data_IF_648364722151
#
_entry.id   IF_648364722151
#
_cell.length_a   1.000
_cell.length_b   1.000
_cell.length_c   1.000
_cell.angle_alpha   90.00
_cell.angle_beta   90.00
_cell.angle_gamma   90.00
#
_symmetry.space_group_name_H-M   'P 1'
#
loop_
_entity.id
_entity.type
_entity.pdbx_description
1 polymer ?
#
# COMPACT_ATOMS: atom_id res chain seq x y z
N UNK A 1 -31.49 19.00 6.45
CA UNK A 1 -30.22 18.47 6.61
C UNK A 1 -30.30 17.25 7.57
N UNK A 2 -29.75 15.54 6.86
CA UNK A 2 -29.43 15.10 8.16
C UNK A 2 -28.35 15.09 7.89
N UNK A 3 -27.62 14.55 9.77
CA UNK A 3 -26.54 14.89 10.31
C UNK A 3 -25.50 13.72 9.60
N UNK A 4 -24.77 14.01 9.14
CA UNK A 4 -23.51 13.16 8.37
C UNK A 4 -22.57 12.80 9.26
N UNK A 5 -21.80 13.69 10.31
CA UNK A 5 -21.44 13.70 11.20
C UNK A 5 -21.05 13.36 12.78
N UNK A 6 -21.14 12.43 13.14
CA UNK A 6 -21.31 11.66 14.46
C UNK A 6 -20.64 12.05 15.16
N UNK A 7 -19.95 13.35 16.06
CA UNK A 7 -18.93 13.02 17.06
C UNK A 7 -18.96 12.80 18.19
N UNK A 8 -18.23 10.79 18.70
CA UNK A 8 -18.42 9.87 19.47
C UNK A 8 -17.15 9.91 20.64
N UNK A 9 -16.30 10.90 20.17
CA UNK A 9 -15.25 11.31 20.89
C UNK A 9 -15.67 12.01 22.32
N UNK A 10 -16.52 12.84 22.41
CA UNK A 10 -17.05 12.99 24.14
C UNK A 10 -17.31 11.97 24.87
N UNK A 11 -18.02 10.90 24.52
CA UNK A 11 -18.06 9.48 25.14
C UNK A 11 -17.24 9.08 26.01
N UNK A 12 -15.77 9.33 25.02
CA UNK A 12 -14.51 8.59 26.02
C UNK A 12 -13.33 9.38 25.78
N UNK A 13 -13.75 10.07 27.42
CA UNK A 13 -12.44 10.90 27.81
C UNK A 13 -11.45 10.26 28.24
N UNK A 14 -11.17 9.28 28.86
CA UNK A 14 -10.47 8.72 29.36
C UNK A 14 -9.93 7.90 29.37
N UNK A 15 -8.97 7.52 29.76
CA UNK A 15 -8.12 5.94 29.29
C UNK A 15 -8.97 4.49 30.25
N UNK A 16 -9.12 3.45 29.68
CA UNK A 16 -8.41 3.11 27.85
C UNK A 16 -9.30 3.13 26.79
N UNK A 17 -10.23 3.11 27.21
CA UNK A 17 -11.49 3.67 26.17
C UNK A 17 -10.91 4.88 25.41
N UNK A 18 -10.00 6.19 25.57
CA UNK A 18 -9.92 7.02 24.64
C UNK A 18 -8.47 6.26 23.42
N UNK A 19 -8.38 5.52 23.47
CA UNK A 19 -7.72 4.54 22.41
C UNK A 19 -8.71 4.51 21.16
N UNK A 20 -10.03 4.12 21.63
CA UNK A 20 -10.91 3.99 20.21
C UNK A 20 -11.25 4.90 19.72
N UNK A 21 -11.01 6.38 20.09
CA UNK A 21 -10.91 7.30 19.32
C UNK A 21 -9.60 8.14 19.63
N UNK A 22 -8.05 8.05 19.45
CA UNK A 22 -7.19 8.30 19.14
C UNK A 22 -6.53 6.97 17.90
N UNK A 23 -5.64 7.72 17.47
CA UNK A 23 -4.68 7.05 16.10
C UNK A 23 -5.79 7.37 15.33
N UNK A 24 -6.54 6.02 15.30
CA UNK A 24 -7.24 5.68 14.02
C UNK A 24 -8.93 5.95 14.04
N UNK A 25 -9.21 6.90 14.24
CA UNK A 25 -10.57 7.36 15.26
C UNK A 25 -11.71 6.47 14.86
N UNK A 26 -12.18 5.99 15.56
CA UNK A 26 -13.88 5.58 15.08
C UNK A 26 -14.76 6.60 14.31
N UNK A 27 -15.05 6.92 13.94
CA UNK A 27 -15.54 7.87 13.26
C UNK A 27 -17.22 7.79 12.59
N UNK A 28 -17.93 8.07 12.88
CA UNK A 28 -19.19 7.61 12.69
C UNK A 28 -19.77 8.58 11.50
N UNK A 29 -19.56 8.61 10.09
CA UNK A 29 -19.47 9.63 8.92
C UNK A 29 -20.24 8.90 7.87
N UNK A 30 -21.77 8.96 7.99
CA UNK A 30 -22.63 8.61 7.14
C UNK A 30 -22.59 8.94 5.65
N UNK A 31 -21.60 8.47 4.46
CA UNK A 31 -21.42 9.11 3.48
C UNK A 31 -22.03 8.33 1.89
N UNK A 32 -23.66 8.82 1.87
CA UNK A 32 -24.55 7.99 1.08
C UNK A 32 -23.57 7.38 -0.36
N UNK A 33 -22.51 8.20 -1.17
CA UNK A 33 -21.64 7.58 -2.07
C UNK A 33 -20.76 6.66 -1.53
N UNK A 34 -20.74 6.46 -0.74
CA UNK A 34 -19.69 5.46 -0.04
C UNK A 34 -20.65 4.12 0.02
N UNK A 35 -21.63 3.90 1.15
CA UNK A 35 -22.45 3.31 0.77
C UNK A 35 -23.14 2.30 -0.18
N UNK A 36 -23.24 3.48 -1.30
CA UNK A 36 -23.51 2.88 -2.69
C UNK A 36 -22.46 1.81 -3.23
N UNK A 37 -21.28 2.08 -2.95
CA UNK A 37 -20.31 2.12 -3.83
C UNK A 37 -19.61 0.28 -3.09
N UNK A 38 -19.95 0.29 -1.45
CA UNK A 38 -19.87 -1.22 -0.86
C UNK A 38 -21.05 -1.59 -1.33
N UNK A 39 -21.93 -1.37 -1.35
CA UNK A 39 -22.92 -2.33 -1.90
C UNK A 39 -22.37 -3.88 -2.89
N UNK A 40 -21.49 -3.30 -3.88
CA UNK A 40 -20.91 -4.12 -4.89
C UNK A 40 -19.58 -4.71 -4.06
N UNK A 41 -19.19 -4.43 -2.95
CA UNK A 41 -18.36 -5.43 -2.34
C UNK A 41 -18.66 -6.86 -2.16
N UNK A 42 -17.63 -7.72 -2.19
CA UNK A 42 -18.16 -8.90 -1.55
C UNK A 42 -18.58 -9.00 -0.08
N UNK A 43 -19.84 -9.85 0.01
CA UNK A 43 -20.44 -10.02 1.38
C UNK A 43 -19.34 -10.34 2.62
N UNK A 44 -18.18 -11.03 2.04
CA UNK A 44 -17.19 -11.67 3.05
C UNK A 44 -16.06 -10.70 3.04
N UNK A 45 -15.83 -9.99 2.12
CA UNK A 45 -15.00 -8.94 2.67
C UNK A 45 -15.60 -7.60 3.23
N UNK A 46 -16.59 -7.45 3.40
CA UNK A 46 -17.50 -6.48 4.16
C UNK A 46 -17.36 -6.59 5.61
N UNK A 47 -18.21 -8.20 5.84
CA UNK A 47 -17.97 -8.22 7.11
C UNK A 47 -16.48 -8.61 7.49
N UNK A 48 -15.27 -9.18 7.01
CA UNK A 48 -14.51 -9.14 7.81
C UNK A 48 -13.43 -7.67 7.65
N UNK A 49 -13.49 -6.47 7.19
CA UNK A 49 -13.05 -5.52 7.14
C UNK A 49 -13.51 -4.80 8.37
N UNK A 50 -14.84 -5.26 8.45
CA UNK A 50 -15.63 -4.50 9.52
C UNK A 50 -15.13 -5.32 10.94
N UNK A 51 -15.45 -6.33 10.86
CA UNK A 51 -15.12 -8.07 12.21
C UNK A 51 -13.60 -7.21 12.46
N UNK A 52 -12.47 -6.66 11.65
CA UNK A 52 -11.28 -6.74 12.09
C UNK A 52 -11.08 -5.53 12.38
N UNK A 53 -11.65 -4.54 12.04
CA UNK A 53 -11.30 -2.90 12.25
C UNK A 53 -11.70 -3.27 14.08
N UNK A 54 -12.78 -3.46 14.13
CA UNK A 54 -13.30 -3.65 15.39
C UNK A 54 -12.76 -4.42 16.86
N UNK A 55 -11.99 -5.43 16.08
CA UNK A 55 -10.72 -6.20 16.70
C UNK A 55 -9.50 -5.18 17.20
N UNK A 56 -8.71 -4.37 15.81
CA UNK A 56 -8.07 -3.57 16.09
C UNK A 56 -8.07 -2.77 17.43
N UNK A 57 -9.40 -2.13 17.08
CA UNK A 57 -10.40 -0.88 18.48
C UNK A 57 -9.85 -1.86 19.60
N UNK A 58 -10.50 -3.01 19.71
CA UNK A 58 -10.25 -4.07 20.88
C UNK A 58 -8.93 -4.20 21.26
N UNK A 59 -8.07 -4.08 20.65
CA UNK A 59 -7.08 -4.44 20.79
C UNK A 59 -5.67 -3.20 21.18
N UNK A 60 -6.18 -1.69 20.60
CA UNK A 60 -6.10 -0.54 21.32
C UNK A 60 -6.25 -0.02 23.01
N UNK A 61 -7.10 -0.58 22.84
CA UNK A 61 -7.88 -0.59 24.23
C UNK A 61 -7.22 -1.49 25.34
N UNK A 62 -6.84 -2.41 24.81
CA UNK A 62 -5.89 -3.52 25.58
C UNK A 62 -5.02 -2.95 25.50
N UNK A 63 -4.15 -2.55 24.58
CA UNK A 63 -2.49 -1.90 24.64
C UNK A 63 -2.65 -0.87 25.82
N UNK A 64 -3.80 -0.20 25.61
CA UNK A 64 -3.62 1.23 26.52
C UNK A 64 -4.02 0.99 27.94
N UNK A 65 -4.92 -0.37 28.09
CA UNK A 65 -5.96 -0.30 29.61
C UNK A 65 -4.17 -1.16 29.81
N UNK A 66 -3.19 -1.90 29.72
CA UNK A 66 -2.37 -2.57 29.80
C UNK A 66 -0.55 -1.72 29.97
N UNK A 67 -0.72 -0.34 29.53
CA UNK A 67 0.13 0.46 28.65
C UNK A 67 1.30 -0.22 28.89
N UNK A 68 1.47 -1.12 27.35
CA UNK A 68 2.38 -1.55 26.60
C UNK A 68 2.75 -0.91 25.78
N UNK A 69 3.99 -0.05 26.29
CA UNK A 69 5.11 0.62 24.81
C UNK A 69 4.97 0.10 23.84
N UNK A 70 5.67 1.14 22.81
CA UNK A 70 6.36 0.83 21.89
C UNK A 70 5.06 -0.16 20.65
N UNK A 71 4.31 -1.06 21.00
CA UNK A 71 4.06 -2.05 20.26
C UNK A 71 2.21 -1.08 19.22
N UNK A 72 2.36 -0.91 18.38
CA UNK A 72 1.50 -0.28 17.28
C UNK A 72 0.38 -1.49 16.53
N UNK A 73 -0.46 -1.20 16.28
CA UNK A 73 -1.98 -2.04 15.50
C UNK A 73 -1.37 -2.39 14.37
N UNK A 74 -0.68 -0.92 13.81
CA UNK A 74 -0.06 -1.05 12.31
C UNK A 74 1.36 -1.21 12.05
N UNK A 75 1.62 -2.02 13.43
CA UNK A 75 2.89 -2.81 13.36
C UNK A 75 2.45 -4.32 12.59
N UNK A 76 1.46 -4.61 13.42
CA UNK A 76 0.88 -6.03 13.20
C UNK A 76 0.36 -6.41 11.42
N UNK A 77 -0.76 -4.88 11.21
CA UNK A 77 -0.72 -5.03 9.77
C UNK A 77 0.42 -4.99 8.41
N UNK A 78 1.80 -4.26 8.77
CA UNK A 78 2.62 -4.17 8.37
C UNK A 78 3.39 -5.99 8.19
N UNK A 79 3.11 -6.82 9.43
CA UNK A 79 3.67 -8.01 8.98
C UNK A 79 2.61 -8.89 7.92
N UNK A 80 1.72 -8.92 7.99
CA UNK A 80 0.57 -9.19 7.57
C UNK A 80 0.59 -8.76 6.39
N UNK A 81 1.14 -7.41 5.89
CA UNK A 81 1.09 -7.45 4.23
C UNK A 81 2.26 -7.87 3.90
N UNK A 82 3.78 -8.36 4.82
CA UNK A 82 4.37 -8.75 4.43
C UNK A 82 4.23 -10.51 4.02
N UNK A 83 3.97 -10.70 4.62
CA UNK A 83 3.39 -12.84 4.76
C UNK A 83 1.84 -12.42 3.61
N UNK A 84 1.24 -11.74 3.40
CA UNK A 84 0.63 -11.46 2.01
C UNK A 84 0.94 -11.82 0.87
N UNK A 85 1.87 -10.80 0.88
CA UNK A 85 3.13 -10.71 -0.40
C UNK A 85 3.78 -11.71 -0.79
N UNK A 86 4.78 -12.30 0.29
CA UNK A 86 5.18 -13.75 0.38
C UNK A 86 4.04 -14.99 -0.03
N UNK A 87 3.14 -15.22 0.44
CA UNK A 87 1.86 -16.03 -0.13
C UNK A 87 1.94 -16.31 -0.96
N UNK A 88 1.34 -14.78 -1.73
CA UNK A 88 0.80 -14.61 -2.95
C UNK A 88 2.26 -15.00 -3.95
N UNK A 89 3.24 -14.29 -3.88
CA UNK A 89 4.79 -14.93 -4.85
C UNK A 89 4.84 -16.06 -4.66
N UNK A 90 4.82 -16.56 -3.57
CA UNK A 90 4.55 -18.34 -3.58
C UNK A 90 3.91 -19.33 -3.96
N UNK A 91 2.59 -18.75 -4.58
CA UNK A 91 1.69 -19.32 -5.42
C UNK A 91 1.85 -18.74 -6.79
N UNK A 92 2.20 -17.78 -6.70
CA UNK A 92 2.70 -17.45 -8.50
C UNK A 92 3.81 -17.97 -9.28
N UNK A 93 4.24 -18.74 -7.68
CA UNK A 93 5.91 -19.43 -8.73
C UNK A 93 6.18 -19.94 -9.53
N UNK A 94 5.25 -21.08 -10.18
CA UNK A 94 5.41 -21.94 -11.15
C UNK A 94 5.21 -21.16 -12.59
N UNK A 95 4.28 -20.11 -12.67
CA UNK A 95 3.91 -18.88 -13.17
C UNK A 95 4.93 -18.47 -13.48
N UNK A 96 5.53 -17.30 -12.41
CA UNK A 96 6.97 -16.45 -12.64
C UNK A 96 8.16 -17.20 -12.81
N UNK A 97 8.54 -18.17 -12.07
CA UNK A 97 9.39 -19.38 -12.91
C UNK A 97 9.06 -19.33 -14.73
N UNK A 98 8.43 -19.84 -15.19
CA UNK A 98 7.83 -19.97 -16.56
C UNK A 98 8.34 -18.58 -17.57
N UNK A 99 7.85 -18.08 -16.98
CA UNK A 99 7.80 -16.31 -17.65
C UNK A 99 9.60 -15.80 -17.45
N UNK A 100 10.07 -16.33 -16.40
CA UNK A 100 11.75 -15.98 -16.19
C UNK A 100 12.37 -16.56 -17.52
N UNK A 101 12.03 -18.10 -17.60
CA UNK A 101 12.68 -19.31 -18.53
C UNK A 101 12.10 -18.51 -19.71
N UNK A 102 11.42 -18.02 -19.95
CA UNK A 102 10.95 -17.96 -20.98
C UNK A 102 11.46 -16.74 -21.72
N UNK A 103 11.82 -15.75 -21.04
CA UNK A 103 13.06 -14.56 -21.05
C UNK A 103 14.45 -14.61 -21.38
N UNK A 104 14.32 -15.81 -20.66
CA UNK A 104 16.31 -15.60 -20.39
C UNK A 104 16.95 -17.12 -21.43
N UNK A 105 15.76 -18.03 -21.42
CA UNK A 105 16.11 -19.29 -22.08
C UNK A 105 15.89 -19.24 -23.65
N UNK A 106 16.74 -19.77 -24.59
CA UNK A 106 16.60 -19.67 -25.79
C UNK A 106 15.17 -20.66 -26.88
N UNK A 107 14.62 -19.54 -27.41
CA UNK A 107 13.43 -19.58 -28.50
C UNK A 107 13.20 -21.42 -29.07
N UNK A 108 14.03 -22.76 -28.84
CA UNK A 108 13.60 -23.30 -29.28
C UNK A 108 12.87 -24.27 -28.53
N UNK A 109 12.93 -23.98 -27.26
CA UNK A 109 11.89 -24.58 -26.19
C UNK A 109 10.58 -24.02 -25.76
N UNK A 110 10.38 -22.64 -26.47
CA UNK A 110 9.61 -21.66 -26.42
C UNK A 110 7.58 -22.13 -26.08
N UNK A 111 7.41 -23.08 -26.29
CA UNK A 111 6.18 -23.82 -27.06
C UNK A 111 5.13 -23.87 -25.04
N UNK A 112 6.12 -23.59 -24.15
CA UNK A 112 5.27 -23.65 -22.77
C UNK A 112 4.26 -22.95 -22.52
N UNK A 113 4.47 -21.69 -23.21
CA UNK A 113 3.32 -20.58 -22.93
C UNK A 113 3.13 -19.35 -24.60
N UNK A 114 1.90 -19.65 -25.18
CA UNK A 114 0.96 -18.61 -25.89
C UNK A 114 1.02 -17.54 -25.48
N UNK A 115 1.61 -16.58 -26.07
CA UNK A 115 1.59 -14.78 -25.43
C UNK A 115 0.98 -13.93 -26.56
N UNK A 116 0.30 -14.71 -28.00
CA UNK A 116 -0.24 -13.92 -29.06
C UNK A 116 -1.56 -13.09 -28.69
N UNK A 117 -1.89 -13.74 -27.76
CA UNK A 117 -3.26 -12.71 -27.11
C UNK A 117 -3.26 -11.93 -26.02
N UNK A 118 -1.71 -12.23 -25.50
CA UNK A 118 -1.91 -11.02 -24.28
C UNK A 118 -1.26 -9.50 -24.80
N UNK A 119 -1.66 -8.43 -24.22
CA UNK A 119 -1.28 -6.91 -24.40
C UNK A 119 -0.47 -6.99 -24.55
N UNK A 120 0.88 -7.46 -23.95
CA UNK A 120 2.41 -7.34 -23.98
C UNK A 120 2.86 -8.87 -23.89
N UNK A 121 4.38 -8.48 -24.37
CA UNK A 121 4.56 -10.13 -24.66
C UNK A 121 5.57 -10.53 -23.09
N UNK A 122 5.67 -11.43 -22.92
CA UNK A 122 5.92 -11.63 -21.24
C UNK A 122 7.76 -10.98 -21.55
N UNK A 123 8.66 -11.20 -22.42
CA UNK A 123 9.92 -10.48 -22.13
C UNK A 123 9.97 -9.44 -21.81
N UNK A 124 9.17 -8.44 -22.89
CA UNK A 124 8.96 -6.86 -22.81
C UNK A 124 8.51 -6.76 -21.72
N UNK A 125 7.47 -6.89 -20.61
CA UNK A 125 6.95 -7.24 -19.60
C UNK A 125 8.45 -7.14 -18.41
N UNK A 126 8.85 -8.43 -18.57
CA UNK A 126 10.07 -8.47 -17.85
C UNK A 126 11.20 -7.81 -17.72
N UNK A 127 11.66 -7.35 -19.10
CA UNK A 127 12.53 -6.35 -19.13
C UNK A 127 12.25 -4.99 -19.06
N UNK A 128 10.81 -4.55 -18.64
CA UNK A 128 10.61 -3.48 -19.17
C UNK A 128 10.51 -3.18 -17.11
N UNK A 129 9.89 -4.44 -16.39
CA UNK A 129 9.73 -4.24 -14.85
C UNK A 129 11.39 -4.17 -14.37
N UNK A 130 12.36 -4.76 -14.79
CA UNK A 130 14.08 -5.05 -14.29
C UNK A 130 14.42 -3.73 -14.90
N UNK A 131 14.37 -2.89 -16.28
CA UNK A 131 14.41 -1.87 -16.43
C UNK A 131 13.96 -0.69 -15.79
N UNK A 132 13.13 -0.46 -15.32
CA UNK A 132 12.44 0.16 -13.97
C UNK A 132 13.06 0.23 -13.00
N UNK A 133 13.37 -1.12 -12.04
CA UNK A 133 13.91 -1.13 -10.80
C UNK A 133 15.31 -0.56 -10.91
N UNK A 134 16.17 -0.88 -11.93
CA UNK A 134 17.19 -0.69 -12.40
C UNK A 134 17.68 1.18 -12.42
N UNK A 135 16.67 1.58 -13.49
CA UNK A 135 16.02 3.22 -12.89
C UNK A 135 15.92 3.75 -11.88
N UNK A 136 15.13 3.60 -11.21
CA UNK A 136 14.95 3.46 -9.89
C UNK A 136 16.11 3.44 -8.64
N UNK A 137 16.80 2.12 -9.00
CA UNK A 137 17.83 2.13 -8.14
C UNK A 137 19.04 3.04 -8.39
N UNK A 138 19.44 3.54 -9.74
CA UNK A 138 20.18 4.35 -10.24
C UNK A 138 19.96 6.02 -9.42
N UNK A 139 18.69 6.46 -9.74
CA UNK A 139 18.14 7.60 -9.02
C UNK A 139 18.12 7.72 -7.44
N UNK A 140 17.58 6.95 -6.94
CA UNK A 140 17.63 6.20 -5.84
C UNK A 140 19.47 6.78 -5.37
N UNK A 141 20.20 6.22 -5.63
CA UNK A 141 22.10 6.38 -5.64
C UNK A 141 22.52 7.53 -5.57
N UNK A 142 22.10 8.13 -6.95
CA UNK A 142 22.72 9.43 -7.44
C UNK A 142 21.85 10.56 -6.43
N UNK A 143 21.05 10.24 -5.97
CA UNK A 143 20.16 11.72 -5.12
C UNK A 143 20.83 10.80 -3.38
N UNK A 144 22.16 10.10 -3.42
CA UNK A 144 22.82 10.03 -1.92
C UNK A 144 22.30 8.93 -1.14
N UNK A 145 21.13 8.24 -1.54
CA UNK A 145 20.87 7.19 -0.93
C UNK A 145 22.14 5.64 -0.78
N UNK A 146 22.26 4.91 0.54
CA UNK A 146 23.21 4.19 0.39
C UNK A 146 22.16 2.75 -0.66
N UNK A 147 23.43 2.06 -1.54
CA UNK A 147 22.83 1.08 -2.48
C UNK A 147 21.96 0.16 -1.66
N UNK A 148 22.52 -0.32 -0.35
CA UNK A 148 21.44 -1.44 0.76
C UNK A 148 20.57 -0.69 0.92
N UNK A 149 20.09 0.50 0.52
CA UNK A 149 18.62 1.05 1.43
C UNK A 149 18.04 1.05 0.00
N UNK A 150 18.34 1.48 -0.79
CA UNK A 150 18.15 1.71 -2.13
C UNK A 150 17.15 0.24 -2.63
N UNK A 151 18.07 -0.97 -2.88
CA UNK A 151 17.41 -2.02 -2.82
C UNK A 151 16.01 -2.58 -2.15
N UNK A 152 16.43 -2.30 -0.64
CA UNK A 152 15.53 -2.48 0.41
C UNK A 152 14.26 -1.85 0.30
N UNK A 153 14.53 -0.52 -0.49
CA UNK A 153 13.35 0.81 -0.49
C UNK A 153 12.76 0.45 -1.54
N UNK A 154 13.16 -0.20 -2.68
CA UNK A 154 12.61 -0.66 -4.39
C UNK A 154 11.83 -1.51 -3.95
N UNK A 155 12.17 -2.91 -3.20
CA UNK A 155 11.62 -3.93 -3.05
C UNK A 155 10.09 -3.53 -1.82
N UNK A 156 10.30 -2.94 -1.12
CA UNK A 156 9.79 -2.66 -0.14
C UNK A 156 8.00 -2.09 -1.08
N UNK A 157 8.75 -1.06 -1.61
CA UNK A 157 7.91 -0.50 -2.85
C UNK A 157 6.89 -1.21 -3.63
N UNK A 158 7.82 -2.60 -4.19
CA UNK A 158 6.77 -3.22 -4.99
C UNK A 158 6.11 -4.33 -4.00
N UNK A 159 6.16 -4.39 -3.10
CA UNK A 159 5.49 -5.13 -2.01
C UNK A 159 4.02 -4.33 -1.49
N UNK A 160 4.01 -2.75 -1.55
CA UNK A 160 3.58 -1.85 -1.29
C UNK A 160 2.68 -1.75 -2.50
N UNK A 161 2.84 -1.71 -3.43
CA UNK A 161 2.11 -1.54 -4.89
C UNK A 161 1.55 -2.49 -5.57
N UNK A 162 1.91 -4.13 -4.95
CA UNK A 162 1.35 -5.49 -5.75
C UNK A 162 0.06 -5.56 -4.38
N UNK A 163 0.56 -5.23 -3.34
CA UNK A 163 -0.19 -5.48 -2.04
C UNK A 163 -1.76 -4.55 -2.16
N UNK A 164 -1.38 -3.19 -2.62
CA UNK A 164 -2.17 -2.00 -2.99
C UNK A 164 -3.27 -2.34 -4.58
N UNK A 165 -2.39 -3.26 -5.49
CA UNK A 165 -3.26 -3.65 -7.02
C UNK A 165 -4.09 -4.86 -6.39
N UNK A 166 -3.73 -5.52 -5.74
CA UNK A 166 -4.19 -7.00 -5.28
C UNK A 166 -5.58 -6.36 -4.41
N UNK A 167 -5.31 -5.32 -3.45
CA UNK A 167 -6.53 -4.99 -2.83
C UNK A 167 -7.70 -4.16 -3.61
N UNK A 168 -7.18 -3.92 -4.51
CA UNK A 168 -8.58 -3.03 -4.82
C UNK A 168 -8.92 -3.79 -6.43
N UNK A 169 -7.96 -5.13 -7.20
CA UNK A 169 -8.20 -5.64 -7.74
C UNK A 169 -9.21 -7.45 -7.20
N UNK A 170 -8.50 -7.75 -6.42
CA UNK A 170 -9.40 -8.64 -5.88
C UNK A 170 -10.82 -7.98 -5.19
N UNK A 171 -10.55 -6.90 -4.04
CA UNK A 171 -11.77 -6.51 -3.64
C UNK A 171 -12.89 -5.90 -3.62
N UNK A 172 -12.82 -4.77 -5.06
CA UNK A 172 -13.57 -3.87 -5.61
C UNK A 172 -13.08 -2.46 -4.72
N UNK A 173 -12.38 -2.77 -3.51
CA UNK A 173 -12.29 -1.32 -2.71
C UNK A 173 -12.04 -0.24 -3.03
N UNK A 174 -12.72 1.02 -2.79
CA UNK A 174 -12.38 2.04 -3.95
C UNK A 174 -11.33 2.57 -3.11
N UNK A 175 -11.30 3.18 -2.18
CA UNK A 175 -10.34 3.84 -1.22
C UNK A 175 -9.63 2.68 -0.76
N UNK A 176 -8.33 1.84 -0.96
CA UNK A 176 -6.78 1.40 -0.38
C UNK A 176 -6.03 2.27 0.23
N UNK A 177 -5.47 2.18 1.01
CA UNK A 177 -4.37 2.41 1.90
C UNK A 177 -3.42 1.75 2.53
N UNK A 178 -2.24 1.32 1.99
CA UNK A 178 -1.51 0.10 3.05
C UNK A 178 -0.85 1.35 4.09
N UNK A 179 -0.89 0.39 5.33
CA UNK A 179 -0.84 0.78 6.69
C UNK A 179 0.22 1.67 7.56
N UNK A 180 1.37 1.66 6.61
CA UNK A 180 2.44 2.05 6.78
C UNK A 180 3.33 2.39 6.00
N UNK A 181 4.70 3.11 5.90
CA UNK A 181 5.56 3.68 5.11
C UNK A 181 6.73 3.04 5.16
N UNK A 182 7.66 3.33 4.18
CA UNK A 182 9.06 3.12 4.22
C UNK A 182 10.05 3.37 5.62
N UNK A 183 9.66 4.53 5.71
CA UNK A 183 10.58 5.47 6.60
C UNK A 183 10.44 4.93 7.96
N UNK A 184 8.96 4.53 8.17
CA UNK A 184 8.28 4.16 9.56
C UNK A 184 9.22 2.78 9.80
N UNK A 185 8.90 1.53 8.60
CA UNK A 185 9.09 0.56 8.43
C UNK A 185 10.84 0.07 8.76
N UNK A 186 11.54 0.82 7.66
CA UNK A 186 12.85 1.06 8.04
C UNK A 186 14.02 1.48 9.54
N UNK A 187 12.97 2.98 9.78
CA UNK A 187 13.05 3.32 11.80
C UNK A 187 12.53 2.00 12.93
N UNK A 188 11.68 1.06 12.08
CA UNK A 188 11.30 0.18 12.83
C UNK A 188 12.46 -1.37 13.28
N UNK A 189 13.02 -1.49 12.40
CA UNK A 189 14.08 -2.40 12.19
C UNK A 189 15.23 -1.96 12.44
N UNK A 190 15.60 -1.05 11.69
CA UNK A 190 17.38 -0.56 11.88
C UNK A 190 17.61 0.29 13.07
N UNK A 191 16.55 0.87 13.25
CA UNK A 191 16.79 1.91 13.87
C UNK A 191 16.71 3.53 13.16
N UNK A 192 17.13 4.79 13.70
CA UNK A 192 17.24 5.99 13.04
C UNK A 192 19.15 5.67 12.92
N UNK A 193 19.95 5.42 13.58
CA UNK A 193 21.46 5.46 13.83
C UNK A 193 22.01 4.23 12.52
N UNK A 194 21.29 3.63 12.19
CA UNK A 194 21.93 2.80 10.78
C UNK A 194 21.21 2.69 10.30
N UNK A 195 20.40 3.74 9.99
CA UNK A 195 20.33 4.17 8.72
C UNK A 195 20.51 5.12 7.86
N UNK A 196 21.23 6.10 9.21
CA UNK A 196 21.93 7.62 8.73
C UNK A 196 21.68 8.98 8.28
N UNK A 197 21.97 10.16 8.19
CA UNK A 197 21.59 11.17 7.79
C UNK A 197 20.92 11.24 6.43
N UNK A 198 21.51 10.69 5.47
CA UNK A 198 21.00 10.84 3.93
C UNK A 198 20.03 10.06 3.52
N UNK A 199 19.92 8.89 3.96
CA UNK A 199 19.00 7.84 3.56
C UNK A 199 17.97 7.99 4.35
N UNK A 200 17.91 9.32 6.22
CA UNK A 200 16.51 9.36 6.68
C UNK A 200 15.94 10.25 6.15
N UNK A 201 16.86 11.49 5.28
CA UNK A 201 16.30 12.44 4.82
C UNK A 201 15.73 12.18 3.58
N UNK A 202 16.20 11.50 2.75
CA UNK A 202 16.00 10.77 1.32
C UNK A 202 14.08 9.83 1.69
N UNK A 203 14.31 9.20 2.87
CA UNK A 203 13.08 8.40 3.23
C UNK A 203 11.97 9.08 3.72
N UNK A 204 12.57 10.09 3.97
CA UNK A 204 10.98 10.94 4.96
C UNK A 204 10.05 11.09 3.85
N UNK A 205 10.53 11.66 2.29
CA UNK A 205 9.77 11.84 1.61
C UNK A 205 9.36 10.24 0.59
N UNK A 206 9.02 9.22 1.68
CA UNK A 206 8.57 8.46 1.42
C UNK A 206 7.14 8.84 0.08
N UNK A 207 6.11 9.49 1.35
CA UNK A 207 5.17 9.90 0.98
C UNK A 207 4.80 10.46 -0.82
N UNK A 208 6.13 11.05 -1.00
CA UNK A 208 5.99 11.92 -2.43
C UNK A 208 6.29 10.56 -3.39
N UNK A 209 6.88 9.64 -2.85
CA UNK A 209 7.50 8.34 -3.93
C UNK A 209 6.73 7.41 -4.28
N UNK A 210 6.26 6.84 -2.89
CA UNK A 210 4.78 6.30 -2.76
C UNK A 210 3.31 6.28 -3.13
N UNK A 211 2.70 5.71 -4.49
CA UNK A 211 1.06 5.58 -3.88
C UNK A 211 0.84 5.07 -3.08
N UNK A 212 0.79 5.35 -2.10
CA UNK A 212 0.12 4.81 -0.59
C UNK A 212 -1.05 4.49 -0.76
N UNK A 213 -1.99 5.33 -1.82
CA UNK A 213 -3.29 5.27 -2.05
C UNK A 213 -3.63 4.43 -3.19
N UNK A 214 -4.62 3.42 -3.37
CA UNK A 214 -5.08 3.28 -4.69
C UNK A 214 -5.46 3.74 -5.47
N UNK A 215 -5.82 4.87 -5.41
CA UNK A 215 -6.57 6.15 -6.58
C UNK A 215 -4.68 6.89 -6.96
N UNK A 216 -4.45 6.54 -6.50
CA UNK A 216 -2.75 6.75 -7.03
C UNK A 216 -1.75 5.65 -7.80
N UNK A 217 -2.00 4.50 -7.53
CA UNK A 217 -1.47 3.07 -8.46
C UNK A 217 -1.68 2.74 -9.44
N UNK A 218 -1.19 3.04 -10.08
CA UNK A 218 -1.56 3.07 -11.82
C UNK A 218 -1.10 1.47 -11.86
N UNK A 219 -0.54 0.55 -11.05
CA UNK A 219 -0.61 -0.54 -11.61
C UNK A 219 -2.33 -1.12 -11.24
N UNK A 220 -2.59 -0.99 -9.82
CA UNK A 220 -4.63 -1.21 -10.08
C UNK A 220 -5.60 -0.78 -11.14
N UNK A 221 -5.28 0.59 -11.98
CA UNK A 221 -5.93 0.79 -12.84
C UNK A 221 -5.57 -0.30 -14.21
N UNK A 222 -3.99 -0.61 -14.25
CA UNK A 222 -3.92 -1.03 -15.18
C UNK A 222 -4.28 -2.65 -15.19
N UNK A 223 -4.52 -3.25 -14.45
CA UNK A 223 -4.94 -4.59 -13.86
C UNK A 223 -6.15 -4.45 -14.22
N UNK A 224 -7.14 -3.30 -14.00
CA UNK A 224 -8.87 -3.06 -14.31
C UNK A 224 -8.90 -3.34 -15.84
N UNK A 225 -8.25 -2.62 -16.24
CA UNK A 225 -7.86 -2.16 -17.93
C UNK A 225 -7.87 -3.40 -18.61
N UNK A 226 -6.77 -4.04 -17.84
CA UNK A 226 -6.63 -5.34 -19.32
C UNK A 226 -7.46 -6.95 -19.17
N UNK A 227 -8.17 -6.33 -17.29
CA UNK A 227 -9.42 -7.29 -17.06
C UNK A 227 -10.57 -7.25 -18.06
N UNK A 228 -10.72 -5.66 -18.17
CA UNK A 228 -11.99 -5.43 -18.75
C UNK A 228 -11.67 -5.77 -20.44
N UNK A 229 -10.44 -5.48 -20.83
CA UNK A 229 -10.22 -5.60 -22.34
C UNK A 229 -10.56 -7.81 -22.67
N UNK A 230 -9.92 -8.23 -21.56
CA UNK A 230 -9.88 -9.57 -21.84
C UNK A 230 -11.39 -10.15 -21.79
N UNK A 231 -12.25 -9.38 -20.73
CA UNK A 231 -14.19 -9.92 -20.94
C UNK A 231 -14.34 -9.35 -22.23
N UNK A 232 -13.82 -8.28 -22.62
CA UNK A 232 -14.83 -8.24 -23.73
C UNK A 232 -14.06 -8.61 -25.29
N UNK A 233 -13.02 -9.57 -25.29
CA UNK A 233 -12.14 -9.77 -26.22
C UNK A 233 -11.40 -9.00 -27.26
N UNK A 234 -11.14 -8.05 -26.51
CA UNK A 234 -10.40 -6.70 -27.62
C UNK A 234 -9.02 -7.22 -27.57
N UNK A 235 -8.84 -7.33 -29.14
CA UNK A 235 -7.33 -7.78 -29.54
C UNK A 235 -6.68 -6.27 -28.59
N UNK A 236 -6.17 -7.00 -27.73
CA UNK A 236 -5.12 -5.55 -26.59
C UNK A 236 -4.01 -5.18 -27.15
N UNK A 237 -3.33 -6.47 -28.02
CA UNK A 237 -2.14 -6.12 -28.88
C UNK A 237 -2.25 -5.11 -30.27
N UNK A 238 -3.28 -5.38 -30.48
CA UNK A 238 -3.44 -5.06 -31.83
C UNK A 238 -4.13 -3.18 -31.80
N UNK A 239 -5.06 -3.31 -30.82
CA UNK A 239 -5.41 -1.78 -30.07
C UNK A 239 -4.09 -0.93 -29.46
N UNK A 240 -2.86 -1.48 -29.48
CA UNK A 240 -1.94 -0.76 -28.82
C UNK A 240 -2.13 -0.22 -27.39
N UNK A 241 -3.18 -0.86 -26.45
CA UNK A 241 -3.65 -0.59 -24.97
C UNK A 241 -2.40 -0.13 -24.03
N UNK A 242 -1.71 -1.14 -24.23
CA UNK A 242 -0.53 -0.59 -23.42
C UNK A 242 0.65 0.90 -23.81
N UNK A 243 0.81 1.16 -25.02
CA UNK A 243 1.22 2.12 -25.33
C UNK A 243 0.94 3.51 -25.61
N UNK A 244 -0.99 3.99 -25.46
CA UNK A 244 -1.81 4.51 -24.72
C UNK A 244 -1.52 4.88 -23.81
N UNK A 245 -1.61 3.59 -22.92
CA UNK A 245 -1.59 3.88 -21.53
C UNK A 245 -0.36 4.21 -21.17
N UNK A 246 1.32 4.31 -21.31
CA UNK A 246 2.34 4.98 -21.25
C UNK A 246 1.82 5.97 -21.54
N UNK A 247 1.62 6.26 -22.87
CA UNK A 247 1.83 7.73 -23.27
C UNK A 247 0.64 8.57 -22.79
N UNK A 248 -0.54 7.91 -22.06
CA UNK A 248 -1.06 9.01 -20.77
C UNK A 248 -0.15 9.45 -19.92
N UNK A 249 0.38 8.22 -19.17
CA UNK A 249 0.96 8.70 -18.33
C UNK A 249 1.83 9.54 -17.81
N UNK A 250 2.98 9.28 -19.37
CA UNK A 250 3.82 10.57 -19.66
C UNK A 250 3.35 11.78 -20.00
N UNK A 251 2.20 12.02 -20.77
CA UNK A 251 1.79 13.26 -21.06
C UNK A 251 1.02 13.56 -19.52
N UNK A 252 0.92 13.12 -18.33
CA UNK A 252 0.34 13.63 -17.24
C UNK A 252 1.29 13.70 -16.44
N UNK A 253 2.50 13.07 -16.48
CA UNK A 253 3.70 13.53 -15.66
C UNK A 253 4.24 15.07 -16.07
N UNK A 254 3.83 15.40 -17.12
CA UNK A 254 4.71 16.81 -17.98
C UNK A 254 3.42 17.78 -17.72
N UNK A 255 2.53 17.18 -18.18
CA UNK A 255 0.98 18.28 -17.72
C UNK A 255 1.26 18.71 -16.22
N UNK A 256 1.03 17.79 -15.41
CA UNK A 256 1.19 17.73 -13.98
C UNK A 256 2.18 18.67 -13.36
N UNK A 257 3.35 18.33 -13.99
CA UNK A 257 4.83 18.45 -13.48
C UNK A 257 4.48 20.74 -13.78
N UNK A 258 4.46 20.92 -14.99
CA UNK A 258 4.09 22.44 -15.22
C UNK A 258 2.95 23.16 -14.39
N UNK A 259 1.95 22.57 -14.56
CA UNK A 259 1.00 23.09 -14.07
C UNK A 259 1.02 23.24 -12.48
N UNK A 260 1.24 21.60 -11.73
CA UNK A 260 1.69 22.06 -10.39
C UNK A 260 2.64 23.20 -9.81
N UNK A 261 3.53 23.42 -10.80
CA UNK A 261 4.80 24.56 -10.68
C UNK A 261 4.45 25.64 -10.89
N UNK A 262 3.95 26.13 -12.02
CA UNK A 262 3.02 27.29 -12.44
C UNK A 262 2.07 27.65 -10.79
N UNK A 263 1.34 26.71 -10.32
CA UNK A 263 0.65 27.52 -9.50
C UNK A 263 1.21 27.68 -8.40
N UNK A 264 2.06 26.57 -7.38
CA UNK A 264 3.06 27.07 -6.59
C UNK A 264 3.58 28.52 -6.55
N UNK A 265 4.16 28.79 -7.90
CA UNK A 265 4.81 29.98 -8.12
C UNK A 265 3.91 31.16 -8.20
N UNK A 266 2.96 31.09 -8.70
CA UNK A 266 1.70 32.26 -8.69
C UNK A 266 0.59 32.10 -7.16
N UNK A 267 0.65 31.14 -6.75
CA UNK A 267 -0.52 31.07 -5.47
C UNK A 267 0.56 30.70 -4.00
N UNK A 268 2.10 30.36 -4.07
CA UNK A 268 2.50 30.14 -2.64
C UNK A 268 2.05 28.99 -2.65
N UNK A 269 2.93 27.67 -2.46
CA UNK A 269 2.57 26.16 -2.30
C UNK A 269 2.04 26.07 -0.46
N UNK A 270 2.06 27.07 0.02
CA UNK A 270 1.02 27.29 1.56
C UNK A 270 -0.36 27.37 1.51
N UNK A 271 -0.87 28.09 0.13
CA UNK A 271 -2.25 28.98 -0.14
C UNK A 271 -2.85 27.61 -0.67
N UNK A 272 -2.18 26.68 -1.14
CA UNK A 272 -2.72 25.75 -2.05
C UNK A 272 -2.67 24.15 -0.73
N UNK A 273 -3.98 23.38 -1.54
CA UNK A 273 -4.51 22.55 -0.99
C UNK A 273 -3.34 21.61 0.43
N UNK A 274 -3.79 22.09 1.53
CA UNK A 274 -2.48 21.82 2.52
C UNK A 274 -2.77 20.37 2.63
N UNK A 275 -3.53 19.23 2.34
CA UNK A 275 -3.10 18.01 2.46
C UNK A 275 -1.59 17.45 0.95
N UNK A 276 -2.04 18.24 -0.20
CA UNK A 276 -0.89 17.58 -1.10
C UNK A 276 0.12 18.82 -1.09
N UNK A 277 0.40 19.54 -0.68
CA UNK A 277 1.32 20.43 -0.46
C UNK A 277 2.18 20.78 0.26
N UNK A 278 1.37 20.50 1.65
CA UNK A 278 2.39 20.51 2.86
C UNK A 278 3.20 18.92 3.12
N UNK A 279 3.93 18.26 1.67
CA UNK A 279 4.66 17.25 2.54
C UNK A 279 5.39 17.69 2.59
N UNK A 280 6.05 18.40 1.72
CA UNK A 280 7.52 18.81 1.67
C UNK A 280 8.02 19.71 3.02
N UNK A 281 7.19 19.98 3.88
CA UNK A 281 7.72 20.55 5.21
C UNK A 281 7.46 19.28 6.63
N UNK A 282 6.28 18.31 6.62
CA UNK A 282 6.27 17.09 7.39
C UNK A 282 7.33 16.26 7.22
N UNK A 283 7.73 16.26 5.84
CA UNK A 283 8.97 15.18 5.27
C UNK A 283 10.01 15.72 6.36
N UNK A 284 10.61 17.08 5.77
CA UNK A 284 11.45 17.66 6.24
C UNK A 284 11.76 17.38 8.13
N UNK A 285 10.70 17.63 8.96
CA UNK A 285 10.40 17.46 10.10
C UNK A 285 10.41 16.51 11.22
N UNK A 286 10.13 15.37 9.97
CA UNK A 286 10.16 13.70 10.58
C UNK A 286 11.47 13.65 10.62
N UNK A 287 12.10 13.57 9.19
CA UNK A 287 14.43 13.48 9.38
C UNK A 287 14.79 14.05 10.47
N UNK A 288 14.81 15.54 10.44
CA UNK A 288 15.15 16.45 11.18
C UNK A 288 15.43 15.95 12.92
N UNK A 289 13.69 15.63 13.06
CA UNK A 289 13.76 15.06 14.42
C UNK A 289 14.28 13.71 14.46
N UNK A 290 14.23 12.58 13.79
CA UNK A 290 15.34 11.39 13.88
C UNK A 290 16.51 11.23 13.73
N UNK A 291 17.07 12.57 12.75
CA UNK A 291 18.44 13.18 13.55
C UNK A 291 18.58 13.31 14.66
N UNK A 292 18.51 14.49 15.22
CA UNK A 292 18.26 14.85 16.42
C UNK A 292 18.09 14.00 17.48
N UNK A 293 17.20 12.99 17.25
CA UNK A 293 16.64 12.08 18.61
C UNK A 293 16.26 10.92 17.72
N UNK A 294 17.89 10.25 17.10
CA UNK A 294 17.65 8.75 16.57
C UNK A 294 17.32 7.90 17.30
N UNK A 295 15.92 6.91 16.94
CA UNK A 295 15.51 5.95 17.70
C UNK A 295 16.11 4.47 17.53
N UNK A 296 16.10 3.81 18.44
CA UNK A 296 16.70 2.61 18.98
C UNK A 296 15.77 1.46 18.27
N UNK A 297 15.97 0.68 17.52
CA UNK A 297 14.91 -0.17 16.86
C UNK A 297 14.19 -0.82 17.69
N UNK A 298 12.85 -1.23 17.28
CA UNK A 298 11.76 -1.36 17.53
C UNK A 298 11.85 -2.67 17.97
N UNK A 299 11.85 -3.63 18.87
CA UNK A 299 11.76 -4.99 19.01
C UNK A 299 10.31 -5.12 19.83
N UNK A 300 9.39 -4.95 20.58
CA UNK A 300 8.15 -5.04 20.39
C UNK A 300 7.52 -4.85 19.51
N UNK A 301 7.56 -3.86 18.29
CA UNK A 301 7.25 -3.81 17.32
C UNK A 301 7.80 -4.43 16.47
N UNK A 302 8.86 -5.16 15.81
CA UNK A 302 8.73 -6.37 15.26
C UNK A 302 8.24 -7.71 15.61
N UNK A 303 8.44 -7.69 17.13
CA UNK A 303 7.29 -8.69 17.75
C UNK A 303 6.14 -8.52 17.27
N UNK A 304 5.46 -7.67 17.38
CA UNK A 304 3.75 -7.28 16.82
C UNK A 304 3.77 -7.30 15.71
N UNK A 305 4.70 -6.86 15.09
CA UNK A 305 4.58 -7.27 13.20
C UNK A 305 4.65 -8.84 12.77
N UNK A 306 5.56 -9.80 13.82
CA UNK A 306 5.54 -11.40 13.84
C UNK A 306 4.13 -11.93 14.06
N UNK A 307 3.73 -11.55 15.17
CA UNK A 307 2.29 -11.77 15.28
C UNK A 307 1.38 -11.55 14.00
N UNK A 308 1.31 -10.41 13.66
CA UNK A 308 0.30 -9.67 12.49
C UNK A 308 0.66 -11.20 11.23
N UNK A 309 1.51 -11.42 11.16
CA UNK A 309 1.93 -12.32 10.52
C UNK A 309 1.77 -13.38 10.53
N UNK A 310 1.78 -14.42 11.67
CA UNK A 310 1.11 -15.35 12.12
C UNK A 310 -0.28 -15.29 12.34
N UNK A 311 -0.93 -14.31 12.62
CA UNK A 311 -2.37 -14.14 12.36
C UNK A 311 -2.62 -14.12 10.74
N UNK A 312 -1.86 -13.53 10.02
CA UNK A 312 -2.21 -13.51 8.37
C UNK A 312 -1.92 -14.89 7.52
N UNK A 313 -0.68 -15.66 8.38
CA UNK A 313 -0.80 -17.00 7.72
C UNK A 313 -1.75 -17.70 8.17
N UNK A 314 -2.53 -17.82 9.09
CA UNK A 314 -3.51 -18.43 9.92
C UNK A 314 -5.28 -18.07 8.62
N UNK A 315 -4.81 -16.91 8.77
CA UNK A 315 -6.59 -16.16 7.97
C UNK A 315 -6.40 -16.97 6.49
N UNK A 316 -5.12 -17.15 5.89
CA UNK A 316 -4.64 -17.38 4.25
C UNK A 316 -5.25 -19.22 4.72
N UNK A 317 -4.29 -19.98 5.68
CA UNK A 317 -4.47 -21.32 5.63
C UNK A 317 -6.27 -21.60 5.80
N UNK A 318 -6.58 -21.01 6.81
CA UNK A 318 -8.09 -21.14 6.78
C UNK A 318 -8.96 -21.06 5.75
N UNK A 319 -8.94 -20.24 5.25
CA UNK A 319 -9.35 -19.98 3.75
C UNK A 319 -9.25 -20.93 2.33
N UNK A 320 -7.77 -21.01 2.75
CA UNK A 320 -7.66 -22.04 1.63
C UNK A 320 -8.18 -23.42 2.04
N UNK A 321 -8.67 -24.00 3.04
CA UNK A 321 -8.86 -25.42 3.46
C UNK A 321 -10.52 -25.58 3.80
N UNK A 322 -10.75 -24.04 4.24
CA UNK A 322 -12.64 -24.68 4.73
C UNK A 322 -13.29 -23.74 3.72
N UNK A 323 -13.78 -24.34 3.01
CA UNK A 323 -14.75 -23.15 2.56
C UNK A 323 -16.34 -22.02 3.30
N UNK A 324 -15.77 -22.68 4.24
CA UNK A 324 -17.32 -21.66 4.84
C UNK A 324 -16.37 -20.77 6.41
N UNK A 325 -15.22 -20.53 5.71
CA UNK A 325 -14.46 -19.75 6.73
C UNK A 325 -14.69 -18.27 5.97
N UNK A 326 -15.36 -17.28 7.37
CA UNK A 326 -16.20 -16.30 6.67
C UNK A 326 -15.18 -14.74 6.76
N UNK A 327 -14.16 -15.37 7.20
CA UNK A 327 -13.21 -14.32 7.68
C UNK A 327 -12.28 -13.84 6.31
N UNK A 328 -11.75 -13.07 5.53
CA UNK A 328 -11.35 -12.74 4.22
C UNK A 328 -9.78 -11.86 4.96
N UNK A 329 -8.36 -12.22 4.55
CA UNK A 329 -7.44 -11.99 5.07
C UNK A 329 -7.22 -10.69 4.52
N UNK A 330 -7.62 -10.05 3.58
CA UNK A 330 -8.14 -8.72 3.09
C UNK A 330 -8.36 -7.97 4.30
N UNK A 331 -9.38 -8.30 4.97
CA UNK A 331 -10.19 -7.68 6.02
C UNK A 331 -8.71 -7.09 7.54
N UNK A 332 -8.36 -7.90 7.45
CA UNK A 332 -7.30 -7.71 8.69
C UNK A 332 -5.79 -6.82 7.91
N UNK A 333 -5.64 -6.89 6.58
CA UNK A 333 -4.43 -6.12 5.81
C UNK A 333 -5.03 -4.50 5.65
N UNK A 334 -6.28 -4.43 5.85
CA UNK A 334 -7.32 -3.32 6.00
C UNK A 334 -7.57 -2.84 7.04
N UNK A 335 -7.87 -3.72 8.29
CA UNK A 335 -8.41 -3.14 9.58
C UNK A 335 -8.05 -1.66 10.24
N UNK A 336 -6.24 -1.45 10.22
CA UNK A 336 -5.81 -0.14 10.25
C UNK A 336 -5.83 0.50 9.51
N UNK A 337 -6.45 1.28 8.34
CA UNK A 337 -6.15 2.25 7.65
C UNK A 337 -6.90 3.46 7.50
N UNK A 338 -7.00 4.62 6.81
CA UNK A 338 -7.59 5.77 6.84
C UNK A 338 -9.00 5.22 6.18
N UNK A 339 -9.46 4.14 5.47
CA UNK A 339 -10.91 4.24 4.80
C UNK A 339 -11.71 3.97 6.05
N UNK A 340 -11.68 2.68 6.43
CA UNK A 340 -12.03 1.83 7.85
C UNK A 340 -12.53 2.69 9.00
N UNK A 341 -11.34 3.88 9.35
CA UNK A 341 -11.62 4.69 10.64
C UNK A 341 -12.80 5.53 9.97
N UNK A 342 -12.84 6.28 8.33
CA UNK A 342 -13.60 7.48 8.66
C UNK A 342 -14.72 7.15 7.26
N UNK A 343 -14.96 6.00 7.24
CA UNK A 343 -15.95 5.65 6.05
C UNK A 343 -16.81 4.16 6.64
N UNK A 344 -16.70 4.20 8.43
CA UNK A 344 -16.82 3.09 8.75
C UNK A 344 -18.41 3.09 8.89
N UNK A 345 -19.11 2.36 8.19
CA UNK A 345 -20.42 1.84 7.44
C UNK A 345 -20.56 2.58 5.63
#
# INVERSE_FOLDING_TARGET
>A
NIPLDYPIRQFFPNKPWLAIVSGWPLLFRLRLSVVGVTYFLLPDVTISIWFFFLFYKFQEVAISAFSIARVNTQQQVMGAVLVLMAVSTWQARKHLLAVCQKTFTNPVDSVLIDDKNEPLSYRSALLGMVGGFVFMGMMAVTMGMSVWIAILFILLMWILATTAAWHVSNAGCLLVNVGFTPFSFFRMIFGGRALGVRNLILLSFDRSSIPNWSSQSLMAYSIQNFRLANIHHLPSRNMRLTQWMLLAVVLSIVITFFTTLTWIHRKGAVNLTHWIFNVGPGAMRRSVNEILNPSSPNLPGILSAGTGGIIMSGLIFMRQRFLWWPFHPLGYALGVTWAPSRLWF
#
